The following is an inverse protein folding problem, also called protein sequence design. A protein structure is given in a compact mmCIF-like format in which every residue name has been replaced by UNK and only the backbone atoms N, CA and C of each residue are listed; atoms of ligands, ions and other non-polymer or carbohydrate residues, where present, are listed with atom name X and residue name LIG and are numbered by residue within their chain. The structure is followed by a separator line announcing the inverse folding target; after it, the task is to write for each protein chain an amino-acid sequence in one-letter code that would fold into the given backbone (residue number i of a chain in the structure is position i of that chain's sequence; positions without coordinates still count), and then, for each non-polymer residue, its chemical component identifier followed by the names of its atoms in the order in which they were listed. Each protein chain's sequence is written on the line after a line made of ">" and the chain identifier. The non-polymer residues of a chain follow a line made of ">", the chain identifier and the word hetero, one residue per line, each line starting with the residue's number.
data_IF_933179174226
#
_entry.id   IF_933179174226
#
_cell.length_a   1.000
_cell.length_b   1.000
_cell.length_c   1.000
_cell.angle_alpha   90.00
_cell.angle_beta   90.00
_cell.angle_gamma   90.00
#
_symmetry.space_group_name_H-M   'P 1'
#
loop_
_entity.id
_entity.type
_entity.pdbx_description
1 polymer ?
#
# COMPACT_ATOMS: atom_id res chain seq x y z
N UNK A 1 46.67 26.27 69.00
CA UNK A 1 46.62 25.88 70.35
C UNK A 1 45.19 25.38 71.13
N UNK A 2 45.06 23.97 71.06
CA UNK A 2 43.65 23.93 70.96
C UNK A 2 43.24 24.06 71.90
N UNK A 3 41.18 24.04 71.88
CA UNK A 3 40.43 23.41 73.15
C UNK A 3 39.13 23.71 72.14
N UNK A 4 38.47 22.64 71.47
CA UNK A 4 37.66 21.14 72.19
C UNK A 4 36.70 21.51 73.32
N UNK A 5 35.25 21.25 71.95
CA UNK A 5 34.12 21.16 73.16
C UNK A 5 32.97 20.14 72.11
N UNK A 6 33.07 19.44 73.12
CA UNK A 6 32.07 18.15 72.29
C UNK A 6 30.59 18.98 72.46
N UNK A 7 29.83 18.19 71.39
CA UNK A 7 28.67 16.75 70.80
C UNK A 7 27.33 17.41 70.32
N UNK A 8 26.14 16.62 70.02
CA UNK A 8 26.52 15.36 69.10
C UNK A 8 25.24 15.68 68.37
N UNK A 9 25.25 14.48 67.46
CA UNK A 9 23.92 14.05 66.69
C UNK A 9 22.69 14.34 66.17
N UNK A 10 22.52 14.46 64.93
CA UNK A 10 21.33 14.29 64.62
C UNK A 10 21.16 13.99 63.33
N UNK A 11 20.69 12.42 63.44
CA UNK A 11 19.58 11.83 62.78
C UNK A 11 18.96 12.42 61.80
N UNK A 12 18.87 11.73 60.00
CA UNK A 12 18.44 11.11 59.54
C UNK A 12 18.18 10.35 58.36
N UNK A 13 18.22 9.10 58.74
CA UNK A 13 18.07 8.05 56.96
C UNK A 13 17.74 8.77 56.10
N UNK A 14 18.94 8.25 55.28
CA UNK A 14 19.43 8.29 53.96
C UNK A 14 18.42 7.39 52.85
N UNK A 15 16.86 7.97 52.49
CA UNK A 15 16.61 7.62 50.88
C UNK A 15 17.88 7.08 49.97
N UNK A 16 17.47 5.51 49.22
CA UNK A 16 16.38 5.30 48.99
C UNK A 16 17.14 4.59 47.39
N UNK A 17 16.89 3.27 47.66
CA UNK A 17 16.23 2.46 46.29
C UNK A 17 17.76 2.06 45.67
N UNK A 18 18.52 1.24 45.80
CA UNK A 18 18.93 0.24 44.63
C UNK A 18 18.02 0.25 43.58
N UNK A 19 18.59 0.73 42.04
CA UNK A 19 17.79 0.58 40.74
C UNK A 19 19.12 -0.41 39.70
N UNK A 20 18.85 -1.30 39.54
CA UNK A 20 19.71 -2.05 38.78
C UNK A 20 19.76 -1.70 37.25
N UNK A 21 20.77 -1.76 36.45
CA UNK A 21 20.80 -1.41 34.84
C UNK A 21 19.90 -2.37 34.70
N UNK A 22 18.61 -2.30 34.18
CA UNK A 22 18.06 -3.14 33.08
C UNK A 22 18.75 -3.58 31.91
N UNK A 23 18.76 -4.60 31.41
CA UNK A 23 19.48 -5.16 30.09
C UNK A 23 19.67 -4.12 29.09
N UNK A 24 20.40 -4.09 28.43
CA UNK A 24 20.38 -3.32 27.18
C UNK A 24 20.43 -4.15 26.05
N UNK A 25 18.78 -4.89 25.72
CA UNK A 25 18.17 -6.07 24.98
C UNK A 25 18.76 -4.82 23.53
N UNK A 26 20.08 -5.01 22.53
CA UNK A 26 19.88 -4.41 21.12
C UNK A 26 18.96 -5.05 20.38
N UNK A 27 17.70 -4.64 20.60
CA UNK A 27 16.69 -5.10 19.15
C UNK A 27 17.35 -4.95 17.94
N UNK A 28 18.08 -5.84 17.09
CA UNK A 28 18.29 -5.74 15.77
C UNK A 28 17.02 -5.60 15.14
N UNK A 29 16.83 -4.25 14.60
CA UNK A 29 15.95 -4.13 13.62
C UNK A 29 15.85 -5.08 12.59
N UNK A 30 14.95 -6.04 12.62
CA UNK A 30 15.02 -6.58 11.04
C UNK A 30 14.66 -5.35 9.79
N UNK A 31 15.66 -5.12 9.27
CA UNK A 31 15.28 -3.98 7.99
C UNK A 31 14.20 -5.25 7.26
N UNK A 32 12.87 -5.20 7.18
CA UNK A 32 11.79 -5.35 6.45
C UNK A 32 12.34 -4.54 5.59
N UNK A 33 13.17 -5.05 4.05
CA UNK A 33 13.07 -4.54 3.23
C UNK A 33 11.69 -4.18 2.17
N UNK A 34 10.94 -3.28 2.91
CA UNK A 34 9.37 -2.56 2.29
C UNK A 34 9.99 -2.37 0.95
N UNK A 35 9.63 -3.20 -0.08
CA UNK A 35 9.78 -3.46 -1.55
C UNK A 35 9.21 -1.33 -1.70
N UNK A 36 9.78 -0.37 -1.76
CA UNK A 36 9.21 0.98 -1.81
C UNK A 36 8.38 0.98 -3.18
N UNK A 37 7.70 1.49 -3.43
CA UNK A 37 6.98 1.60 -4.44
C UNK A 37 7.66 3.05 -5.09
N UNK A 38 8.50 2.32 -6.20
CA UNK A 38 9.43 2.97 -7.49
C UNK A 38 8.27 4.06 -8.45
N UNK A 39 8.36 5.16 -8.15
CA UNK A 39 8.03 6.24 -9.23
C UNK A 39 8.76 5.54 -10.58
N UNK A 40 7.94 5.65 -11.66
CA UNK A 40 8.20 5.48 -12.99
C UNK A 40 8.07 6.46 -14.14
N UNK A 41 6.78 6.73 -13.98
CA UNK A 41 6.52 8.08 -15.07
C UNK A 41 5.87 9.08 -14.21
N UNK A 42 5.89 10.61 -14.52
CA UNK A 42 5.25 11.75 -13.93
C UNK A 42 4.90 12.64 -14.93
N UNK A 43 3.69 12.20 -15.75
CA UNK A 43 3.81 13.15 -16.99
C UNK A 43 1.93 13.14 -17.06
N UNK A 44 1.63 14.89 -17.18
CA UNK A 44 0.13 15.24 -17.50
C UNK A 44 -0.95 15.13 -16.27
N UNK A 45 -0.22 14.97 -15.32
CA UNK A 45 -0.70 15.14 -13.91
C UNK A 45 -0.53 13.55 -13.26
N UNK A 46 -0.19 12.16 -14.28
CA UNK A 46 -0.26 10.83 -14.12
C UNK A 46 0.97 10.37 -13.07
N UNK A 47 0.78 10.07 -12.48
CA UNK A 47 2.26 9.40 -11.53
C UNK A 47 2.12 7.49 -12.00
N UNK A 48 2.70 6.87 -12.61
CA UNK A 48 2.74 5.25 -12.16
C UNK A 48 4.10 5.21 -11.30
N UNK A 49 3.57 4.29 -10.64
CA UNK A 49 4.38 3.25 -9.70
C UNK A 49 4.42 2.29 -10.17
N UNK A 50 5.86 1.66 -9.86
CA UNK A 50 5.78 0.11 -10.06
C UNK A 50 6.46 -0.51 -8.52
N UNK A 51 6.69 -1.66 -8.40
CA UNK A 51 7.36 -2.41 -7.20
C UNK A 51 7.51 -3.84 -7.50
N UNK A 52 8.26 -4.62 -7.29
CA UNK A 52 8.53 -6.02 -7.65
C UNK A 52 7.49 -6.97 -6.54
N UNK A 53 7.62 -8.01 -6.54
CA UNK A 53 6.41 -8.79 -6.02
C UNK A 53 7.10 -10.45 -5.87
N UNK A 54 7.93 -11.12 -4.83
CA UNK A 54 8.38 -11.95 -4.64
C UNK A 54 7.43 -13.25 -5.36
N UNK A 55 8.49 -13.96 -6.17
CA UNK A 55 7.77 -15.16 -7.41
C UNK A 55 7.23 -14.89 -8.16
N UNK A 56 7.46 -13.52 -8.50
CA UNK A 56 6.63 -12.79 -9.97
C UNK A 56 7.38 -12.19 -10.73
N UNK A 57 7.48 -13.17 -11.59
CA UNK A 57 8.37 -12.15 -13.03
C UNK A 57 7.75 -10.86 -13.48
N UNK A 58 6.78 -10.49 -12.97
CA UNK A 58 6.10 -9.46 -12.99
C UNK A 58 5.88 -8.06 -11.89
N UNK A 59 5.83 -7.03 -12.26
CA UNK A 59 5.86 -6.03 -11.44
C UNK A 59 4.30 -5.63 -11.04
N UNK A 60 3.89 -5.18 -10.00
CA UNK A 60 3.16 -4.53 -9.61
C UNK A 60 2.80 -3.04 -10.25
N UNK A 61 1.83 -2.67 -10.82
CA UNK A 61 1.22 -1.27 -10.94
C UNK A 61 0.09 -0.25 -9.88
N UNK A 62 0.74 0.60 -10.06
CA UNK A 62 0.01 1.61 -9.40
C UNK A 62 0.30 2.87 -10.05
N UNK A 63 -1.22 3.35 -10.16
CA UNK A 63 -1.64 4.89 -11.34
C UNK A 63 -2.36 5.83 -10.36
N UNK A 64 -1.46 7.06 -10.29
CA UNK A 64 -2.14 7.93 -9.01
C UNK A 64 -2.81 9.23 -10.35
N UNK A 65 -3.86 9.74 -10.03
CA UNK A 65 -4.86 11.13 -10.96
C UNK A 65 -5.27 12.15 -10.05
N UNK A 66 -5.78 12.82 -10.25
CA UNK A 66 -6.72 13.62 -9.74
C UNK A 66 -7.90 14.18 -10.93
N UNK A 67 -8.81 13.78 -11.10
CA UNK A 67 -10.24 14.09 -11.78
C UNK A 67 -11.08 14.68 -11.41
N UNK A 68 -11.83 15.31 -11.88
CA UNK A 68 -12.65 16.35 -11.70
C UNK A 68 -13.81 15.46 -11.99
N UNK A 69 -14.38 14.81 -10.99
CA UNK A 69 -15.78 13.42 -10.86
C UNK A 69 -16.29 13.47 -9.61
N UNK A 70 -17.57 12.61 -9.30
CA UNK A 70 -17.56 12.41 -8.37
C UNK A 70 -17.91 10.75 -8.21
N UNK A 71 -17.01 10.37 -7.33
CA UNK A 71 -17.16 8.72 -6.97
C UNK A 71 -17.38 7.84 -7.28
N UNK A 72 -18.90 8.36 -7.35
CA UNK A 72 -20.08 7.42 -8.13
C UNK A 72 -19.82 7.62 -9.39
N UNK A 73 -19.75 8.16 -10.35
CA UNK A 73 -19.51 8.73 -11.79
C UNK A 73 -18.16 7.75 -12.05
N UNK A 74 -16.94 7.80 -11.33
CA UNK A 74 -16.00 7.34 -11.55
C UNK A 74 -15.98 5.41 -11.21
N UNK A 75 -17.16 4.95 -10.30
CA UNK A 75 -17.95 3.97 -10.31
C UNK A 75 -18.27 3.29 -11.34
N UNK A 76 -19.37 4.27 -11.40
CA UNK A 76 -20.36 3.88 -12.74
C UNK A 76 -19.51 3.77 -13.94
N UNK A 77 -18.93 4.22 -14.41
CA UNK A 77 -17.76 3.76 -15.45
C UNK A 77 -16.99 2.98 -15.42
N UNK A 78 -16.04 2.82 -14.52
CA UNK A 78 -15.51 1.41 -13.95
C UNK A 78 -16.62 -0.06 -14.51
N UNK A 79 -17.64 0.16 -13.71
CA UNK A 79 -18.64 -0.90 -13.82
C UNK A 79 -19.53 -1.27 -15.32
N UNK A 80 -19.23 -0.17 -16.19
CA UNK A 80 -20.24 0.00 -17.40
C UNK A 80 -18.78 -0.74 -18.47
N UNK A 81 -18.99 -2.31 -18.08
CA UNK A 81 -18.04 -3.08 -19.44
C UNK A 81 -18.63 -2.87 -20.29
N UNK A 82 -19.65 -2.50 -21.13
CA UNK A 82 -20.41 -2.01 -22.56
C UNK A 82 -19.67 -1.39 -23.01
N UNK A 83 -19.03 0.11 -22.23
CA UNK A 83 -18.40 1.02 -22.74
C UNK A 83 -17.57 1.50 -22.67
N UNK A 84 -17.02 -0.26 -22.49
CA UNK A 84 -15.13 -0.56 -22.63
C UNK A 84 -13.96 0.42 -23.85
N UNK A 85 -14.70 0.37 -24.90
CA UNK A 85 -14.19 0.63 -26.57
C UNK A 85 -13.89 2.87 -26.21
N UNK A 86 -14.96 2.88 -25.29
CA UNK A 86 -15.22 4.53 -25.57
C UNK A 86 -13.95 5.08 -24.70
N UNK A 87 -13.52 4.23 -23.81
CA UNK A 87 -12.62 4.73 -22.53
C UNK A 87 -11.63 4.24 -21.87
N UNK A 88 -11.58 2.65 -22.17
CA UNK A 88 -10.71 1.87 -21.88
C UNK A 88 -10.13 1.57 -23.01
N UNK A 89 -8.42 2.26 -23.23
CA UNK A 89 -7.20 1.85 -24.05
C UNK A 89 -7.14 0.75 -24.28
N UNK A 90 -7.22 -0.12 -25.54
CA UNK A 90 -7.23 -1.30 -26.63
C UNK A 90 -8.03 -2.11 -25.87
N UNK A 91 -9.11 -1.82 -25.63
CA UNK A 91 -10.30 -2.89 -24.89
C UNK A 91 -11.17 -2.97 -26.68
N UNK A 92 -11.28 -3.81 -27.31
CA UNK A 92 -11.79 -3.83 -28.19
C UNK A 92 -13.15 -4.53 -27.68
N UNK A 93 -13.44 -5.31 -26.38
CA UNK A 93 -15.03 -6.17 -26.92
C UNK A 93 -14.69 -6.11 -25.05
N UNK A 94 -15.85 -6.24 -24.29
CA UNK A 94 -15.87 -6.55 -22.87
C UNK A 94 -17.82 -7.10 -22.96
N UNK A 95 -18.22 -7.57 -22.13
CA UNK A 95 -19.21 -7.91 -21.61
C UNK A 95 -19.29 -8.58 -20.21
N UNK A 96 -20.63 -8.53 -19.12
CA UNK A 96 -20.64 -9.47 -18.32
C UNK A 96 -21.11 -11.25 -18.68
N UNK A 97 -19.74 -11.64 -18.59
CA UNK A 97 -20.25 -13.54 -18.52
C UNK A 97 -20.81 -13.92 -17.79
N UNK A 98 -21.23 -13.53 -16.71
CA UNK A 98 -22.10 -14.26 -15.43
C UNK A 98 -22.00 -12.54 -14.62
N UNK A 99 -23.38 -12.52 -13.91
CA UNK A 99 -24.06 -11.82 -12.76
C UNK A 99 -23.97 -12.39 -11.47
N UNK A 100 -23.45 -12.49 -10.60
CA UNK A 100 -23.68 -13.34 -9.43
C UNK A 100 -24.61 -12.88 -8.32
N UNK A 101 -24.19 -11.11 -8.10
CA UNK A 101 -24.94 -10.31 -7.29
C UNK A 101 -24.98 -8.92 -7.81
N UNK A 102 -25.26 -7.59 -7.54
CA UNK A 102 -24.99 -6.57 -7.84
C UNK A 102 -23.82 -5.69 -7.25
N UNK A 103 -22.86 -6.74 -6.72
CA UNK A 103 -21.40 -6.32 -6.12
C UNK A 103 -20.45 -7.48 -6.85
N UNK A 104 -20.88 -8.70 -7.40
CA UNK A 104 -20.08 -10.17 -7.67
C UNK A 104 -20.44 -10.29 -9.23
N UNK A 105 -19.84 -10.60 -9.82
CA UNK A 105 -19.80 -10.84 -11.97
C UNK A 105 -18.22 -11.42 -12.31
N UNK A 106 -18.72 -12.08 -13.31
CA UNK A 106 -17.74 -12.62 -14.19
C UNK A 106 -17.90 -11.64 -15.35
N UNK A 107 -16.92 -11.16 -15.67
CA UNK A 107 -16.10 -10.21 -16.86
C UNK A 107 -15.66 -10.88 -17.89
N UNK A 108 -15.80 -11.19 -19.14
CA UNK A 108 -14.88 -10.83 -19.93
C UNK A 108 -14.51 -9.77 -20.85
N UNK A 109 -13.02 -9.83 -21.09
CA UNK A 109 -12.77 -8.51 -22.01
C UNK A 109 -11.53 -9.29 -22.95
N UNK A 110 -12.08 -8.49 -23.95
CA UNK A 110 -10.55 -8.75 -24.90
C UNK A 110 -10.20 -7.80 -25.36
N UNK A 111 -8.76 -7.60 -25.77
CA UNK A 111 -8.20 -6.61 -25.95
C UNK A 111 -7.11 -6.38 -27.32
N UNK A 112 -7.24 -5.68 -28.03
CA UNK A 112 -6.42 -5.67 -29.35
C UNK A 112 -5.22 -5.05 -29.09
N UNK A 113 -4.54 -5.59 -28.84
CA UNK A 113 -2.72 -5.43 -28.66
C UNK A 113 -2.47 -5.12 -29.65
N UNK A 114 -1.37 -4.26 -30.11
CA UNK A 114 -0.82 -4.15 -31.57
C UNK A 114 0.95 -5.01 -31.10
N UNK A 115 1.09 -5.16 -32.60
CA UNK A 115 1.95 -6.25 -32.44
C UNK A 115 3.67 -5.46 -32.12
N UNK A 116 4.43 -6.08 -31.79
CA UNK A 116 4.98 -7.50 -31.23
C UNK A 116 4.06 -8.50 -30.18
N UNK A 117 3.32 -7.87 -29.81
CA UNK A 117 2.25 -8.35 -29.13
C UNK A 117 1.29 -9.00 -29.23
N UNK A 118 0.54 -10.37 -29.08
CA UNK A 118 -0.39 -10.80 -29.43
C UNK A 118 -1.71 -10.12 -28.28
N UNK A 119 -3.24 -10.33 -29.09
CA UNK A 119 -3.89 -9.80 -28.68
C UNK A 119 -4.37 -10.48 -27.21
N UNK A 120 -5.39 -9.80 -26.43
CA UNK A 120 -5.25 -11.00 -25.34
C UNK A 120 -6.94 -10.85 -24.60
N UNK A 121 -7.56 -11.69 -24.17
CA UNK A 121 -8.44 -11.76 -23.46
C UNK A 121 -8.55 -11.77 -21.88
N UNK A 122 -8.95 -11.98 -21.26
CA UNK A 122 -9.15 -12.65 -19.96
C UNK A 122 -10.74 -12.76 -19.46
N UNK A 123 -11.07 -13.82 -18.23
CA UNK A 123 -12.35 -13.80 -17.77
C UNK A 123 -12.12 -13.78 -16.48
N UNK A 124 -12.52 -12.40 -15.65
CA UNK A 124 -12.23 -11.49 -14.32
C UNK A 124 -13.35 -11.91 -13.68
N UNK A 125 -13.33 -12.37 -12.50
CA UNK A 125 -13.88 -12.34 -11.60
C UNK A 125 -13.70 -11.00 -10.91
N UNK A 126 -14.79 -10.27 -10.62
CA UNK A 126 -14.68 -9.47 -10.14
C UNK A 126 -15.59 -9.25 -8.78
N UNK A 127 -15.04 -8.58 -7.38
CA UNK A 127 -16.17 -8.63 -5.74
C UNK A 127 -15.97 -7.05 -5.63
N UNK A 128 -17.26 -6.76 -5.55
CA UNK A 128 -16.65 -5.06 -4.96
C UNK A 128 -17.11 -5.10 -3.67
N UNK A 129 -16.36 -4.28 -2.69
CA UNK A 129 -16.31 -4.59 -1.52
C UNK A 129 -16.72 -3.38 -0.68
#
# INVERSE_FOLDING_TARGET
>A
MESSGRKPLVVVIASMILMLPVFAQSQAAAIEEEQDWSLKRDRDGIQVFTRSVEGSRHKVVKAMMTIQASPHAAVALAHDTDACQEWAALCKESYEAEVVSDTELYVYTYNDIPWPVSHRDALAHVVWE
#
